data_IF_877503348031
#
_entry.id   IF_877503348031
#
_cell.length_a   1.000
_cell.length_b   1.000
_cell.length_c   1.000
_cell.angle_alpha   90.00
_cell.angle_beta   90.00
_cell.angle_gamma   90.00
#
_symmetry.space_group_name_H-M   'P 1'
#
loop_
_entity.id
_entity.type
_entity.pdbx_description
1 polymer ?
#
# COMPACT_ATOMS: atom_id res chain seq x y z
N UNK A 1 3.76 30.07 -72.79
CA UNK A 1 4.54 31.30 -73.22
C UNK A 1 4.62 31.69 -71.64
N UNK A 2 5.53 31.86 -71.00
CA UNK A 2 6.44 32.91 -70.35
C UNK A 2 5.87 33.84 -70.28
N UNK A 3 6.11 34.82 -68.92
CA UNK A 3 7.51 34.55 -68.81
C UNK A 3 7.85 35.82 -67.06
N UNK A 4 8.66 35.00 -66.01
CA UNK A 4 8.43 36.32 -65.00
C UNK A 4 8.82 37.53 -65.09
N UNK A 5 8.97 38.24 -64.15
CA UNK A 5 9.83 39.17 -63.64
C UNK A 5 8.93 40.32 -62.25
N UNK A 6 9.50 39.97 -61.13
CA UNK A 6 10.54 40.38 -60.34
C UNK A 6 10.42 41.84 -59.28
N UNK A 7 10.41 41.39 -57.97
CA UNK A 7 10.99 42.49 -56.28
C UNK A 7 10.49 43.57 -56.73
N UNK A 8 10.14 44.07 -55.42
CA UNK A 8 10.90 44.75 -54.47
C UNK A 8 9.88 44.69 -53.16
N UNK A 9 10.95 45.21 -52.17
CA UNK A 9 10.54 45.06 -50.70
C UNK A 9 9.96 46.20 -50.17
N UNK A 10 8.88 46.18 -49.47
CA UNK A 10 8.33 47.30 -48.53
C UNK A 10 8.24 46.59 -47.08
N UNK A 11 8.81 47.41 -46.09
CA UNK A 11 8.79 46.84 -44.79
C UNK A 11 7.63 46.52 -43.76
N UNK A 12 7.01 45.18 -43.55
CA UNK A 12 6.13 44.83 -42.35
C UNK A 12 6.76 44.70 -41.11
N UNK A 13 6.48 45.16 -39.89
CA UNK A 13 6.83 44.94 -38.91
C UNK A 13 6.02 43.74 -38.07
N UNK A 14 7.17 43.21 -37.43
CA UNK A 14 7.18 41.54 -37.22
C UNK A 14 7.21 41.92 -35.66
N UNK A 15 5.94 41.46 -34.68
CA UNK A 15 5.73 41.31 -33.42
C UNK A 15 5.99 40.55 -33.03
N UNK A 16 7.28 40.22 -32.51
CA UNK A 16 8.26 39.29 -31.63
C UNK A 16 7.39 39.40 -30.31
N UNK A 17 6.67 37.96 -30.08
CA UNK A 17 6.14 37.62 -29.05
C UNK A 17 7.29 37.13 -28.60
N UNK A 18 8.00 37.83 -27.14
CA UNK A 18 8.74 37.02 -26.43
C UNK A 18 7.74 36.46 -24.76
N UNK A 19 7.83 35.27 -25.80
CA UNK A 19 7.13 34.12 -24.44
C UNK A 19 8.48 34.39 -23.35
N UNK A 20 8.66 35.12 -22.26
CA UNK A 20 9.19 35.20 -20.81
C UNK A 20 8.88 33.47 -20.35
N UNK A 21 9.61 32.39 -20.44
CA UNK A 21 9.18 31.30 -20.18
C UNK A 21 9.97 31.20 -18.45
N UNK A 22 9.22 32.19 -17.47
CA UNK A 22 9.96 31.99 -15.92
C UNK A 22 10.31 30.88 -15.69
N UNK A 23 10.96 30.07 -16.30
CA UNK A 23 11.72 28.42 -15.10
C UNK A 23 11.73 29.12 -13.65
N UNK A 24 10.31 28.57 -13.48
CA UNK A 24 10.30 28.71 -11.82
C UNK A 24 10.95 26.87 -11.03
N UNK A 25 12.34 27.07 -10.82
CA UNK A 25 12.88 26.10 -10.16
C UNK A 25 12.34 26.07 -9.04
N UNK A 26 11.48 25.05 -8.97
CA UNK A 26 10.95 24.56 -7.42
C UNK A 26 12.01 23.65 -7.14
N UNK A 27 13.19 24.08 -6.16
CA UNK A 27 14.15 22.89 -5.40
C UNK A 27 13.31 22.65 -4.25
N UNK A 28 13.04 21.12 -4.31
CA UNK A 28 12.17 20.34 -3.40
C UNK A 28 13.53 20.45 -2.16
N UNK A 29 14.23 21.87 -1.59
CA UNK A 29 15.11 21.07 -0.16
C UNK A 29 14.22 20.32 0.22
N UNK A 30 15.66 19.28 0.82
CA UNK A 30 15.40 18.36 1.46
C UNK A 30 14.49 18.82 3.17
N UNK A 31 13.69 18.54 3.64
CA UNK A 31 13.18 18.40 4.21
C UNK A 31 14.32 18.13 5.40
N UNK A 32 14.81 18.82 6.25
CA UNK A 32 15.65 18.56 7.59
C UNK A 32 14.90 18.59 8.22
N UNK A 33 14.80 17.22 9.16
CA UNK A 33 14.50 16.49 10.13
C UNK A 33 14.16 18.00 11.50
N UNK A 34 13.23 18.25 11.44
CA UNK A 34 12.84 19.48 12.48
C UNK A 34 11.61 18.23 12.98
N UNK A 35 11.32 18.40 14.54
CA UNK A 35 10.71 17.42 15.44
C UNK A 35 9.11 18.29 14.23
N UNK A 36 8.95 17.18 13.53
CA UNK A 36 7.13 17.25 12.77
C UNK A 36 6.40 16.82 14.08
N UNK A 37 5.78 17.66 14.50
CA UNK A 37 4.69 17.54 15.87
C UNK A 37 3.22 16.63 14.62
N UNK A 38 3.35 15.68 15.57
CA UNK A 38 2.03 14.88 14.75
C UNK A 38 0.83 15.27 14.88
N UNK A 39 -0.05 14.89 13.70
CA UNK A 39 -1.73 15.61 13.81
C UNK A 39 -2.20 14.96 14.93
N UNK A 40 -2.97 15.52 15.52
CA UNK A 40 -3.57 15.56 16.71
C UNK A 40 -5.04 14.97 16.40
N UNK A 41 -5.69 14.07 16.91
CA UNK A 41 -7.30 13.44 16.26
C UNK A 41 -8.31 13.30 17.42
N UNK A 42 -9.43 13.12 17.38
CA UNK A 42 -10.71 13.30 18.20
C UNK A 42 -10.27 11.85 19.17
N UNK A 43 -10.87 11.67 20.26
CA UNK A 43 -11.25 10.04 20.60
C UNK A 43 -12.31 9.85 19.86
N UNK A 44 -12.06 8.94 19.34
CA UNK A 44 -12.67 7.49 18.18
C UNK A 44 -13.78 6.98 19.43
N UNK A 45 -15.29 7.00 18.68
CA UNK A 45 -16.28 6.49 19.66
C UNK A 45 -15.95 4.77 19.98
N UNK A 46 -16.44 4.26 21.06
CA UNK A 46 -15.71 2.76 21.76
C UNK A 46 -16.74 1.94 20.52
N UNK A 47 -16.50 0.78 20.44
CA UNK A 47 -17.18 -0.62 19.51
C UNK A 47 -17.02 -1.41 20.50
N UNK A 48 -18.13 -1.88 20.70
CA UNK A 48 -17.97 -3.52 21.37
C UNK A 48 -18.74 -4.95 20.73
N UNK A 49 -18.29 -5.65 21.16
CA UNK A 49 -18.93 -7.23 20.22
C UNK A 49 -20.11 -7.32 20.14
N UNK A 50 -20.84 -7.66 19.12
CA UNK A 50 -22.11 -8.32 18.96
C UNK A 50 -22.31 -9.51 20.18
N UNK A 51 -23.35 -9.72 20.47
CA UNK A 51 -23.97 -11.33 21.28
C UNK A 51 -23.55 -12.54 20.73
N UNK A 52 -23.16 -12.27 19.58
CA UNK A 52 -22.43 -13.99 18.65
C UNK A 52 -21.08 -13.90 18.84
N UNK A 53 -20.42 -12.95 19.25
CA UNK A 53 -18.52 -13.04 19.03
C UNK A 53 -18.73 -14.00 20.56
N UNK A 54 -17.94 -15.17 19.90
CA UNK A 54 -16.66 -15.67 20.88
C UNK A 54 -15.67 -14.48 21.59
N UNK A 55 -16.16 -14.33 22.50
CA UNK A 55 -14.65 -13.72 23.26
C UNK A 55 -14.80 -14.55 24.49
N UNK A 56 -13.57 -14.97 24.65
CA UNK A 56 -12.21 -15.28 25.90
C UNK A 56 -11.75 -14.52 26.46
N UNK A 57 -11.76 -13.97 27.94
CA UNK A 57 -10.95 -12.95 28.11
C UNK A 57 -9.22 -13.84 28.40
N UNK A 58 -8.61 -13.91 27.55
CA UNK A 58 -7.01 -14.30 27.04
C UNK A 58 -6.18 -13.81 28.14
N UNK A 59 -5.45 -14.65 29.45
CA UNK A 59 -4.50 -13.82 29.17
C UNK A 59 -3.20 -13.72 28.44
N UNK A 60 -3.77 -14.19 27.31
CA UNK A 60 -2.34 -14.16 26.10
C UNK A 60 -3.02 -13.52 25.14
N UNK A 61 -2.42 -11.96 25.69
CA UNK A 61 -2.85 -10.69 24.90
C UNK A 61 -2.32 -10.78 23.74
N UNK A 62 -1.81 -11.61 22.80
CA UNK A 62 -0.95 -11.47 21.58
C UNK A 62 -1.08 -12.98 20.69
N UNK A 63 -1.88 -13.97 21.18
CA UNK A 63 -1.24 -15.27 20.82
C UNK A 63 -3.09 -15.87 20.68
N UNK A 64 -4.22 -15.36 20.90
CA UNK A 64 -5.99 -15.57 20.86
C UNK A 64 -5.73 -16.36 19.45
N UNK A 65 -6.31 -17.70 19.26
CA UNK A 65 -6.80 -18.36 18.10
C UNK A 65 -8.11 -17.58 17.24
N UNK A 66 -9.01 -17.24 18.19
CA UNK A 66 -9.87 -16.50 17.64
C UNK A 66 -9.78 -14.75 17.39
N UNK A 67 -8.68 -14.60 17.29
CA UNK A 67 -9.02 -12.84 16.84
C UNK A 67 -8.48 -12.71 15.45
N UNK A 68 -8.73 -12.09 14.95
CA UNK A 68 -8.47 -11.43 13.61
C UNK A 68 -7.29 -10.46 13.38
N UNK A 69 -5.92 -10.96 13.35
CA UNK A 69 -5.22 -10.60 13.19
C UNK A 69 -4.48 -9.45 12.03
N UNK A 70 -4.39 -8.14 12.05
CA UNK A 70 -4.44 -6.87 11.06
C UNK A 70 -2.87 -6.41 11.25
N UNK A 71 -2.27 -6.53 9.97
CA UNK A 71 -0.72 -6.25 10.23
C UNK A 71 -0.63 -4.57 9.24
N UNK A 72 -0.26 -3.77 9.64
CA UNK A 72 -0.03 -2.15 8.98
C UNK A 72 0.94 -1.78 9.24
N UNK A 73 1.38 -0.67 7.94
CA UNK A 73 2.64 0.06 8.30
C UNK A 73 2.44 0.93 8.77
N UNK A 74 2.70 1.82 9.87
CA UNK A 74 2.93 2.54 10.78
C UNK A 74 3.99 4.41 10.24
N UNK A 75 3.60 5.08 10.01
CA UNK A 75 4.70 6.61 9.49
C UNK A 75 3.79 7.95 10.26
N UNK A 76 4.57 9.06 9.99
CA UNK A 76 3.93 10.03 10.63
C UNK A 76 3.19 10.66 9.16
N UNK A 77 3.69 10.32 8.28
CA UNK A 77 2.87 10.70 6.91
C UNK A 77 1.77 10.12 6.76
N UNK A 78 1.27 8.81 6.66
CA UNK A 78 0.21 8.25 6.66
C UNK A 78 -0.34 7.55 8.16
N UNK A 79 -0.06 8.23 9.29
CA UNK A 79 -0.90 8.22 10.65
C UNK A 79 -2.21 8.83 9.98
N UNK A 80 -2.67 9.68 9.52
CA UNK A 80 -4.02 9.72 9.50
C UNK A 80 -4.67 8.75 8.25
N UNK A 81 -4.38 8.68 7.44
CA UNK A 81 -4.89 7.04 6.55
C UNK A 81 -5.12 5.59 7.88
N UNK A 82 -3.86 5.64 8.74
CA UNK A 82 -3.96 4.61 9.43
C UNK A 82 -5.18 4.82 10.45
N UNK A 83 -5.28 5.81 11.27
CA UNK A 83 -6.38 6.30 11.91
C UNK A 83 -7.72 5.71 11.34
N UNK A 84 -7.73 6.38 10.09
CA UNK A 84 -8.93 6.20 9.47
C UNK A 84 -9.58 5.00 8.89
N UNK A 85 -8.32 3.93 8.14
CA UNK A 85 -8.29 3.04 8.37
C UNK A 85 -9.07 1.89 9.62
N UNK A 86 -8.46 1.80 10.58
CA UNK A 86 -8.62 1.44 12.19
C UNK A 86 -10.01 1.70 12.60
N UNK A 87 -10.55 3.30 12.44
CA UNK A 87 -12.07 3.08 13.26
C UNK A 87 -13.29 2.32 11.66
N UNK A 88 -12.80 2.29 10.30
CA UNK A 88 -13.11 1.89 9.68
C UNK A 88 -13.47 0.19 9.62
N UNK A 89 -12.56 0.04 9.81
CA UNK A 89 -12.15 -1.96 10.46
C UNK A 89 -13.16 -1.75 11.73
N UNK A 90 -13.40 -1.04 12.58
CA UNK A 90 -13.91 -1.06 13.76
C UNK A 90 -15.40 -0.85 13.98
N UNK A 91 -15.81 0.13 12.98
CA UNK A 91 -17.20 0.57 12.54
C UNK A 91 -18.38 -0.24 11.86
N UNK A 92 -17.44 -1.19 11.11
CA UNK A 92 -17.82 -2.31 10.29
C UNK A 92 -17.63 -3.87 10.97
N UNK A 93 -17.28 -4.21 11.98
CA UNK A 93 -16.86 -5.38 12.41
C UNK A 93 -17.92 -5.70 13.29
N UNK A 94 -18.20 -6.85 13.33
CA UNK A 94 -19.27 -7.37 14.18
C UNK A 94 -18.51 -7.92 15.28
N UNK A 95 -17.61 -7.91 15.81
CA UNK A 95 -16.50 -8.47 16.34
C UNK A 95 -15.78 -7.65 16.51
N UNK A 96 -15.49 -6.25 17.07
CA UNK A 96 -14.34 -5.11 17.09
C UNK A 96 -13.23 -6.01 18.27
N UNK A 97 -13.35 -5.91 19.24
CA UNK A 97 -13.05 -6.47 20.20
C UNK A 97 -11.93 -7.42 19.78
N UNK A 98 -12.59 -8.07 18.94
CA UNK A 98 -11.32 -9.48 18.69
C UNK A 98 -10.22 -9.25 17.34
N UNK A 99 -10.52 -7.96 16.99
CA UNK A 99 -9.30 -7.58 16.18
C UNK A 99 -8.25 -7.20 16.75
N UNK A 100 -7.34 -7.75 16.39
CA UNK A 100 -5.80 -7.21 17.27
C UNK A 100 -4.91 -6.79 15.88
N UNK A 101 -4.95 -5.47 16.23
CA UNK A 101 -3.54 -4.54 15.45
C UNK A 101 -2.35 -4.63 15.69
N UNK A 102 -1.41 -5.75 14.76
CA UNK A 102 0.10 -5.25 14.43
C UNK A 102 0.99 -4.34 13.93
N UNK A 103 1.19 -3.00 14.14
CA UNK A 103 1.35 -2.03 13.50
C UNK A 103 2.76 -1.96 13.42
N UNK A 104 3.83 -1.48 12.30
CA UNK A 104 4.95 -1.35 12.42
C UNK A 104 5.56 -0.04 11.81
N UNK A 105 6.32 -0.03 12.69
CA UNK A 105 7.10 2.00 12.31
C UNK A 105 8.49 1.18 12.25
N UNK A 106 9.06 2.21 11.58
CA UNK A 106 10.69 2.12 11.01
C UNK A 106 11.41 3.53 12.14
N UNK A 107 10.85 4.48 11.97
CA UNK A 107 11.30 5.99 13.13
C UNK A 107 11.17 5.97 14.39
N UNK A 108 12.49 5.52 15.02
CA UNK A 108 12.66 5.22 16.39
C UNK A 108 12.36 6.75 17.49
N UNK A 109 13.02 7.40 16.63
CA UNK A 109 12.14 9.28 17.45
C UNK A 109 10.74 9.23 17.48
N UNK A 110 10.22 8.64 16.67
CA UNK A 110 8.26 9.24 16.44
C UNK A 110 7.55 7.98 17.16
N UNK A 111 8.47 6.54 17.13
CA UNK A 111 7.44 5.73 18.14
C UNK A 111 6.82 5.80 19.57
N UNK A 112 7.00 6.16 20.31
CA UNK A 112 6.40 6.69 21.33
C UNK A 112 5.78 8.04 20.83
N UNK A 113 5.53 8.88 20.33
CA UNK A 113 4.34 9.20 20.18
C UNK A 113 3.26 9.04 19.13
N UNK A 114 3.93 8.13 18.21
CA UNK A 114 2.76 7.00 17.26
C UNK A 114 2.17 6.78 17.82
N UNK A 115 2.92 5.76 19.17
CA UNK A 115 1.78 4.94 20.28
C UNK A 115 0.91 5.79 20.93
N UNK A 116 1.44 6.88 21.51
CA UNK A 116 0.66 7.40 22.12
C UNK A 116 -0.32 8.42 21.70
N UNK A 117 -0.45 8.51 20.55
CA UNK A 117 -1.27 9.04 19.77
C UNK A 117 -2.48 8.09 19.37
N UNK A 118 -2.15 6.61 18.89
CA UNK A 118 -3.19 5.50 18.93
C UNK A 118 -3.60 5.49 20.01
N UNK A 119 -3.28 5.38 20.97
CA UNK A 119 -3.46 5.19 22.36
C UNK A 119 -4.67 6.74 22.97
N UNK A 120 -4.49 7.47 22.88
CA UNK A 120 -5.45 8.52 22.96
C UNK A 120 -6.68 8.91 21.99
N UNK A 121 -6.26 8.26 20.81
CA UNK A 121 -7.18 8.14 19.84
C UNK A 121 -8.11 6.77 19.89
N UNK A 122 -7.77 5.80 20.31
CA UNK A 122 -8.13 4.53 20.58
C UNK A 122 -8.29 4.11 21.66
N UNK A 123 -8.83 4.71 23.32
CA UNK A 123 -8.23 4.55 24.47
C UNK A 123 -8.92 2.24 24.75
N UNK A 124 -9.52 1.60 23.54
CA UNK A 124 -9.74 0.93 23.96
C UNK A 124 -9.37 -0.53 22.40
N UNK A 125 -8.31 0.30 21.73
CA UNK A 125 -7.88 -0.76 20.87
C UNK A 125 -6.46 -1.43 21.52
N UNK A 126 -7.42 -2.91 20.98
CA UNK A 126 -6.16 -4.21 21.22
C UNK A 126 -4.79 -3.85 19.93
N UNK A 127 -3.63 -3.96 19.89
CA UNK A 127 -2.56 -3.22 19.18
C UNK A 127 -1.13 -4.01 19.65
N UNK A 128 -0.12 -3.54 18.84
CA UNK A 128 1.26 -4.40 19.25
C UNK A 128 1.99 -2.89 17.97
N UNK A 129 2.71 -2.08 18.63
CA UNK A 129 3.45 -1.42 17.70
C UNK A 129 5.10 -2.52 17.65
N UNK A 130 5.50 -2.63 16.53
CA UNK A 130 6.91 -3.31 16.47
C UNK A 130 8.10 -1.99 15.25
N UNK A 131 8.90 -2.10 16.00
CA UNK A 131 9.96 -1.87 15.42
C UNK A 131 10.57 -2.25 14.22
N UNK A 132 10.97 -1.55 13.26
CA UNK A 132 11.35 -2.35 12.02
C UNK A 132 12.56 -1.96 11.42
N UNK A 133 14.06 -2.85 11.78
CA UNK A 133 15.25 -2.17 11.58
C UNK A 133 15.42 -1.86 10.02
N UNK A 134 15.24 -0.81 9.42
CA UNK A 134 15.58 -0.28 8.13
C UNK A 134 16.83 -0.84 7.78
N UNK A 135 17.97 -1.06 8.27
CA UNK A 135 18.82 -1.57 8.02
C UNK A 135 19.66 -3.23 7.04
N UNK A 136 18.36 -4.27 7.77
CA UNK A 136 17.88 -5.05 7.29
C UNK A 136 17.75 -5.06 5.85
N UNK A 137 17.14 -3.72 5.43
CA UNK A 137 16.15 -3.82 4.04
C UNK A 137 17.18 -2.60 2.92
N UNK A 138 17.95 -1.89 3.89
CA UNK A 138 18.57 -0.26 3.37
C UNK A 138 19.46 -0.68 1.63
N UNK A 139 20.19 -1.79 2.13
CA UNK A 139 21.30 -2.15 1.27
C UNK A 139 20.98 -3.00 0.43
N UNK A 140 19.82 -3.74 0.55
CA UNK A 140 19.09 -4.23 -0.92
C UNK A 140 18.10 -3.86 -1.79
N UNK A 141 18.00 -2.56 -1.44
CA UNK A 141 17.04 -1.80 -2.20
C UNK A 141 17.95 -0.81 -3.50
N UNK A 142 16.81 -1.16 -4.60
CA UNK A 142 17.80 -0.53 -5.59
C UNK A 142 16.99 0.58 -5.70
N UNK A 143 17.56 1.76 -6.20
CA UNK A 143 16.90 3.29 -6.39
C UNK A 143 15.75 2.93 -7.69
N UNK A 144 14.69 3.20 -7.75
CA UNK A 144 13.59 3.14 -8.48
C UNK A 144 13.38 4.48 -8.92
N UNK A 145 12.64 4.32 -10.17
CA UNK A 145 12.14 5.82 -10.59
C UNK A 145 11.31 6.85 -9.92
N UNK A 146 10.94 6.32 -9.06
CA UNK A 146 10.31 7.47 -7.86
C UNK A 146 10.77 6.96 -6.20
N UNK A 147 11.84 7.62 -5.64
CA UNK A 147 12.04 8.00 -4.94
C UNK A 147 11.53 7.55 -3.70
N UNK A 148 10.16 8.26 -3.95
CA UNK A 148 8.99 7.61 -2.74
C UNK A 148 8.96 6.02 -2.79
N UNK A 149 9.00 5.56 -3.47
CA UNK A 149 9.33 3.98 -3.71
C UNK A 149 10.54 3.42 -3.14
N UNK A 150 11.25 4.12 -2.71
CA UNK A 150 12.86 3.75 -1.85
C UNK A 150 12.31 3.55 -0.55
N UNK A 151 11.31 3.93 0.29
CA UNK A 151 11.25 3.91 1.38
C UNK A 151 11.30 2.85 1.74
N UNK A 152 12.19 2.67 3.09
CA UNK A 152 12.18 1.28 3.56
C UNK A 152 11.49 0.50 4.19
N UNK A 153 10.41 1.04 4.96
CA UNK A 153 9.34 0.45 5.15
C UNK A 153 8.14 0.12 4.58
N UNK A 154 8.34 0.45 3.25
CA UNK A 154 7.72 -0.08 2.26
C UNK A 154 7.85 -1.49 1.62
N UNK A 155 8.83 -2.05 2.73
CA UNK A 155 9.33 -3.59 2.32
C UNK A 155 9.28 -4.18 3.72
N UNK A 156 9.00 -3.60 4.40
CA UNK A 156 8.45 -4.23 6.18
C UNK A 156 7.77 -5.31 5.61
N UNK A 157 6.38 -5.21 4.64
CA UNK A 157 5.54 -6.31 4.76
C UNK A 157 6.03 -7.61 4.27
N UNK A 158 7.35 -7.91 4.04
CA UNK A 158 8.04 -8.87 3.53
C UNK A 158 8.98 -9.56 4.84
N UNK A 159 9.33 -9.25 5.66
CA UNK A 159 9.87 -9.17 7.00
C UNK A 159 8.65 -9.46 8.41
N UNK A 160 7.09 -8.99 8.05
CA UNK A 160 5.93 -9.67 8.82
C UNK A 160 6.29 -10.77 9.44
N UNK A 161 6.91 -12.01 9.04
CA UNK A 161 7.04 -13.24 9.73
C UNK A 161 7.91 -13.19 10.65
N UNK A 162 9.10 -12.58 10.66
CA UNK A 162 10.34 -12.59 11.40
C UNK A 162 10.13 -11.33 12.33
N UNK A 163 8.86 -10.34 12.26
CA UNK A 163 8.69 -9.19 13.23
C UNK A 163 7.35 -9.74 13.92
N UNK A 164 6.56 -10.23 13.82
CA UNK A 164 5.26 -10.87 14.59
C UNK A 164 5.69 -12.06 15.33
N UNK A 165 4.86 -12.37 16.25
CA UNK A 165 4.89 -13.56 17.22
C UNK A 165 4.90 -15.03 16.69
N UNK A 166 5.73 -16.10 17.20
CA UNK A 166 5.45 -17.03 16.16
C UNK A 166 4.24 -17.44 16.64
N UNK A 167 3.71 -17.46 17.35
CA UNK A 167 2.23 -17.44 17.97
C UNK A 167 1.26 -17.51 16.40
N UNK A 168 1.14 -16.18 16.30
CA UNK A 168 0.68 -15.95 15.01
C UNK A 168 0.73 -16.43 13.47
N UNK A 169 -0.05 -17.09 13.45
CA UNK A 169 -0.12 -18.22 11.96
C UNK A 169 -0.83 -17.56 10.86
N UNK A 170 -1.55 -16.64 10.92
CA UNK A 170 -2.62 -16.15 9.81
C UNK A 170 -2.58 -14.86 10.29
N UNK A 171 -2.39 -13.91 9.39
CA UNK A 171 -2.63 -12.12 9.25
C UNK A 171 -3.25 -11.45 8.22
N UNK A 172 -4.14 -10.69 8.16
CA UNK A 172 -4.15 -9.67 7.15
C UNK A 172 -3.27 -8.70 7.25
N UNK A 173 -2.31 -8.25 5.83
CA UNK A 173 -1.76 -7.29 5.62
C UNK A 173 -2.84 -6.63 4.86
N UNK A 174 -2.80 -5.04 5.45
CA UNK A 174 -3.47 -3.87 5.16
C UNK A 174 -2.16 -2.77 4.34
N UNK A 175 -2.38 -1.95 3.50
CA UNK A 175 -1.31 -0.73 3.43
C UNK A 175 -2.32 -0.01 3.69
N UNK A 176 -1.64 1.55 4.20
CA UNK A 176 -2.32 2.71 5.48
C UNK A 176 -3.27 3.62 4.79
N UNK A 177 -3.62 3.23 3.37
CA UNK A 177 -4.19 4.28 2.43
C UNK A 177 -5.46 3.60 1.94
N UNK A 178 -6.05 2.60 2.99
CA UNK A 178 -7.36 2.23 2.59
C UNK A 178 -8.49 2.58 3.82
N UNK A 179 -9.68 2.25 3.35
CA UNK A 179 -10.73 1.90 4.33
C UNK A 179 -11.76 0.49 3.93
N UNK A 180 -12.38 -0.13 5.05
CA UNK A 180 -12.96 -1.06 4.94
C UNK A 180 -14.62 -0.73 4.94
N UNK A 181 -15.34 -1.40 4.61
CA UNK A 181 -16.69 -0.86 4.56
C UNK A 181 -17.86 -2.27 4.55
N UNK A 182 -17.21 -3.32 5.13
CA UNK A 182 -17.47 -4.78 5.67
C UNK A 182 -16.98 -5.12 6.61
N UNK A 183 -17.37 -5.99 7.40
CA UNK A 183 -16.92 -6.95 8.16
C UNK A 183 -15.61 -7.56 7.94
N UNK A 184 -14.52 -7.15 8.32
CA UNK A 184 -13.23 -7.60 8.40
C UNK A 184 -12.88 -9.01 8.73
N UNK A 185 -13.62 -9.65 9.34
CA UNK A 185 -13.74 -11.25 10.21
C UNK A 185 -14.10 -12.01 8.68
N UNK A 186 -14.97 -11.84 7.72
CA UNK A 186 -15.11 -12.25 6.61
C UNK A 186 -14.30 -12.82 5.24
N UNK A 187 -13.25 -11.41 5.48
CA UNK A 187 -11.78 -11.40 4.72
C UNK A 187 -10.63 -12.50 5.16
N UNK A 188 -11.16 -12.57 6.60
CA UNK A 188 -10.26 -13.30 7.15
C UNK A 188 -10.46 -15.22 7.59
N UNK A 189 -11.58 -15.30 7.67
CA UNK A 189 -12.18 -16.39 8.29
C UNK A 189 -12.79 -17.49 6.82
N UNK A 190 -13.63 -16.44 6.01
CA UNK A 190 -14.01 -17.04 4.63
C UNK A 190 -13.14 -17.46 3.78
N UNK A 191 -11.43 -16.42 3.69
CA UNK A 191 -11.02 -17.22 2.73
C UNK A 191 -9.90 -18.14 2.96
N UNK A 192 -10.47 -19.12 2.01
CA UNK A 192 -9.60 -20.63 2.13
C UNK A 192 -8.15 -20.32 1.53
N UNK A 193 -6.77 -20.26 2.29
CA UNK A 193 -5.89 -20.28 1.54
C UNK A 193 -5.07 -21.36 0.71
N UNK A 194 -6.17 -22.72 0.66
CA UNK A 194 -5.51 -24.00 0.70
C UNK A 194 -4.41 -24.37 0.35
N UNK A 195 -3.51 -24.38 -0.71
CA UNK A 195 -2.12 -24.87 -0.58
C UNK A 195 -1.43 -23.69 -0.89
N UNK A 196 -1.93 -22.82 -0.96
CA UNK A 196 -1.20 -21.49 -1.48
C UNK A 196 -0.75 -20.42 0.06
N UNK A 197 0.27 -19.96 -0.21
CA UNK A 197 1.04 -19.23 0.95
C UNK A 197 0.19 -17.90 1.11
N UNK A 198 -0.50 -17.56 0.40
CA UNK A 198 -0.93 -15.70 0.32
C UNK A 198 -2.29 -16.09 -0.55
N UNK A 199 -3.43 -14.96 -0.30
CA UNK A 199 -4.65 -14.80 -1.17
C UNK A 199 -4.73 -13.28 -1.31
N UNK A 200 -4.89 -12.58 -2.61
CA UNK A 200 -5.11 -11.22 -3.03
C UNK A 200 -6.57 -11.21 -4.28
N UNK A 201 -6.70 -9.89 -4.19
CA UNK A 201 -7.63 -9.84 -5.22
C UNK A 201 -6.82 -9.75 -6.48
N UNK A 202 -6.60 -11.01 -7.72
CA UNK A 202 -5.91 -10.93 -8.94
C UNK A 202 -6.79 -9.94 -10.14
N UNK A 203 -5.76 -9.39 -10.80
CA UNK A 203 -6.43 -8.23 -12.02
C UNK A 203 -5.35 -9.27 -13.37
N UNK A 204 -6.49 -10.49 -13.90
CA UNK A 204 -5.47 -10.98 -14.74
C UNK A 204 -6.06 -9.87 -16.21
N UNK A 205 -6.73 -8.83 -16.03
CA UNK A 205 -6.94 -8.05 -17.28
C UNK A 205 -5.58 -6.97 -17.58
N UNK A 206 -5.35 -7.26 -16.19
CA UNK A 206 -3.70 -5.63 -16.41
C UNK A 206 -2.94 -6.06 -17.33
N UNK A 207 -2.21 -5.40 -18.15
CA UNK A 207 -0.96 -5.55 -18.25
C UNK A 207 0.32 -5.95 -17.55
N UNK A 208 0.63 -7.76 -17.50
CA UNK A 208 1.47 -7.92 -16.42
C UNK A 208 2.82 -7.67 -16.49
N UNK A 209 2.59 -7.80 -18.35
CA UNK A 209 4.61 -7.35 -19.02
C UNK A 209 5.11 -6.00 -18.15
N UNK A 210 3.90 -4.86 -17.88
CA UNK A 210 4.48 -3.63 -17.52
C UNK A 210 5.44 -3.55 -16.12
N UNK A 211 5.19 -4.57 -15.05
CA UNK A 211 5.69 -4.60 -14.14
C UNK A 211 7.14 -5.10 -14.10
N UNK A 212 7.64 -5.09 -15.33
CA UNK A 212 9.45 -5.66 -15.59
C UNK A 212 9.70 -5.10 -16.74
N UNK A 213 10.98 -4.31 -17.04
CA UNK A 213 12.17 -4.01 -17.57
C UNK A 213 11.72 -4.93 -19.10
N UNK A 214 12.14 -4.61 -20.36
CA UNK A 214 12.16 -5.11 -21.57
C UNK A 214 13.38 -6.22 -21.13
N UNK A 215 14.54 -5.73 -20.39
CA UNK A 215 15.90 -6.24 -20.32
C UNK A 215 15.57 -7.94 -19.47
N UNK A 216 14.59 -8.19 -18.26
CA UNK A 216 14.09 -9.01 -18.38
C UNK A 216 12.83 -9.62 -18.84
N UNK A 217 12.48 -9.47 -19.61
CA UNK A 217 11.70 -10.33 -20.37
C UNK A 217 12.30 -10.57 -21.89
N UNK A 218 13.51 -10.63 -22.01
CA UNK A 218 14.30 -10.21 -23.19
C UNK A 218 15.64 -11.67 -22.63
N UNK A 219 15.42 -11.88 -21.48
CA UNK A 219 16.84 -13.07 -20.94
C UNK A 219 15.57 -14.15 -20.72
N UNK A 220 15.58 -14.99 -21.21
CA UNK A 220 15.28 -16.47 -20.74
C UNK A 220 15.60 -17.16 -19.18
N UNK A 221 16.28 -17.01 -18.85
CA UNK A 221 16.51 -17.49 -17.45
C UNK A 221 15.59 -16.47 -16.30
N UNK A 222 15.75 -15.13 -16.83
CA UNK A 222 14.88 -14.62 -15.55
C UNK A 222 13.59 -14.59 -15.85
N UNK A 223 12.79 -14.50 -16.98
CA UNK A 223 11.11 -14.57 -17.29
C UNK A 223 10.83 -16.05 -17.44
N UNK A 224 11.54 -17.52 -17.58
CA UNK A 224 11.58 -18.82 -16.82
C UNK A 224 10.88 -18.90 -15.90
N UNK A 225 11.30 -17.83 -14.91
CA UNK A 225 10.66 -17.89 -13.16
C UNK A 225 8.80 -17.71 -13.41
N UNK A 226 8.22 -17.48 -14.64
CA UNK A 226 6.77 -17.61 -14.74
C UNK A 226 5.99 -19.22 -14.73
N UNK A 227 7.23 -19.70 -15.90
CA UNK A 227 7.23 -21.09 -16.58
C UNK A 227 6.78 -22.46 -15.22
N UNK A 228 5.49 -22.76 -15.21
CA UNK A 228 5.87 -24.38 -14.18
C UNK A 228 4.33 -23.76 -13.04
N UNK A 229 4.50 -22.62 -13.43
CA UNK A 229 3.51 -22.06 -12.04
C UNK A 229 2.08 -22.80 -12.30
N UNK A 230 1.11 -22.94 -11.11
CA UNK A 230 -0.31 -23.90 -11.08
C UNK A 230 -0.98 -23.07 -11.91
N UNK A 231 -1.37 -21.33 -12.02
CA UNK A 231 -2.11 -20.43 -12.64
C UNK A 231 -1.43 -19.55 -13.33
N UNK A 232 -1.67 -19.39 -14.36
CA UNK A 232 -1.18 -17.98 -15.62
C UNK A 232 -0.51 -16.74 -14.23
N UNK A 233 0.46 -16.47 -14.69
CA UNK A 233 1.06 -14.75 -14.06
C UNK A 233 0.21 -13.79 -14.00
N UNK A 234 -0.61 -13.40 -12.97
CA UNK A 234 -1.20 -12.14 -12.90
C UNK A 234 -0.92 -11.05 -11.93
N UNK A 235 -1.31 -9.78 -12.41
CA UNK A 235 -0.99 -8.85 -11.37
C UNK A 235 -1.73 -8.56 -10.18
N UNK A 236 -1.29 -8.62 -9.02
CA UNK A 236 -2.46 -8.55 -8.01
C UNK A 236 -1.64 -7.29 -6.91
N UNK A 237 -2.68 -6.18 -6.26
CA UNK A 237 -1.92 -5.26 -5.45
C UNK A 237 -1.54 -6.02 -4.15
N UNK A 238 -0.40 -5.75 -3.50
CA UNK A 238 0.23 -5.86 -2.38
C UNK A 238 -0.59 -5.10 -1.24
N UNK A 239 -1.33 -4.53 -1.64
CA UNK A 239 -2.01 -3.65 -0.58
C UNK A 239 -2.86 -3.76 0.36
N UNK A 240 -3.53 -5.03 0.02
CA UNK A 240 -4.43 -6.22 0.85
C UNK A 240 -4.32 -7.63 0.25
N UNK A 241 -3.71 -8.67 1.62
CA UNK A 241 -3.51 -9.34 1.61
C UNK A 241 -3.71 -10.25 2.33
N UNK A 242 -4.08 -11.54 2.30
CA UNK A 242 -4.38 -12.27 3.63
C UNK A 242 -3.17 -14.26 3.62
N UNK A 243 -2.06 -13.91 4.57
CA UNK A 243 -1.40 -14.33 4.84
C UNK A 243 -1.08 -15.45 5.45
N UNK A 244 -0.28 -16.84 4.97
CA UNK A 244 -0.52 -17.74 5.73
C UNK A 244 1.23 -17.87 6.52
N UNK A 245 1.21 -17.14 7.45
CA UNK A 245 2.85 -16.99 8.68
C UNK A 245 3.50 -18.21 8.68
N UNK A 246 2.88 -19.31 8.69
CA UNK A 246 3.64 -20.74 9.32
C UNK A 246 4.09 -21.09 8.13
N UNK A 247 3.59 -21.09 6.82
CA UNK A 247 3.83 -21.60 5.43
C UNK A 247 5.06 -20.89 4.75
N UNK A 248 5.09 -18.88 4.93
CA UNK A 248 6.02 -18.20 4.94
C UNK A 248 6.90 -18.21 5.97
N UNK A 249 7.32 -18.74 6.78
CA UNK A 249 8.44 -19.13 7.21
C UNK A 249 9.04 -20.47 6.53
N UNK A 250 8.36 -21.26 6.97
CA UNK A 250 8.83 -23.18 6.63
C UNK A 250 9.53 -22.44 5.21
N UNK A 251 8.90 -22.59 4.29
CA UNK A 251 9.13 -22.17 2.66
C UNK A 251 10.26 -20.86 2.50
N UNK A 252 10.48 -19.99 3.86
CA UNK A 252 11.67 -18.83 3.74
C UNK A 252 11.53 -17.98 2.46
N UNK A 253 10.05 -17.58 2.51
CA UNK A 253 10.06 -16.34 1.30
C UNK A 253 10.42 -15.11 1.65
N UNK A 254 10.53 -14.84 2.74
CA UNK A 254 11.53 -13.57 2.76
C UNK A 254 12.39 -13.16 2.41
N UNK A 255 13.45 -14.42 2.38
CA UNK A 255 14.69 -15.00 1.19
C UNK A 255 14.62 -14.50 0.08
N UNK A 256 13.48 -15.80 -0.43
CA UNK A 256 12.84 -15.52 -1.59
C UNK A 256 12.88 -14.18 -2.64
N UNK A 257 11.91 -12.92 -1.51
CA UNK A 257 12.00 -12.19 -2.13
C UNK A 257 13.51 -11.24 -2.47
N UNK A 258 14.26 -11.19 -0.78
CA UNK A 258 15.50 -10.57 -1.23
C UNK A 258 16.52 -10.77 -2.09
N UNK A 259 16.22 -12.04 -2.25
CA UNK A 259 17.09 -12.56 -4.01
C UNK A 259 16.67 -11.89 -5.15
N UNK A 260 15.63 -11.76 -5.33
CA UNK A 260 14.96 -10.77 -6.41
C UNK A 260 15.13 -9.46 -6.62
N UNK A 261 15.32 -9.05 -4.90
CA UNK A 261 16.11 -7.58 -4.88
C UNK A 261 17.55 -7.26 -5.12
N UNK A 262 18.48 -8.51 -4.93
CA UNK A 262 19.78 -8.60 -5.38
C UNK A 262 20.07 -8.66 -6.75
N UNK A 263 18.86 -9.60 -7.43
CA UNK A 263 19.49 -9.48 -8.98
C UNK A 263 18.86 -8.25 -9.71
N UNK A 264 17.73 -7.31 -8.73
CA UNK A 264 17.25 -6.20 -9.30
C UNK A 264 18.39 -5.55 -8.92
N UNK A 265 18.94 -5.34 -8.26
CA UNK A 265 20.31 -3.95 -8.06
C UNK A 265 21.27 -4.40 -9.27
N UNK A 266 21.71 -5.71 -9.17
CA UNK A 266 22.55 -5.94 -10.64
C UNK A 266 22.07 -5.68 -12.01
N UNK A 267 21.19 -5.87 -12.29
CA UNK A 267 20.38 -6.15 -13.31
C UNK A 267 19.14 -5.17 -13.77
N UNK A 268 18.94 -4.32 -13.00
CA UNK A 268 17.82 -3.26 -13.26
C UNK A 268 16.46 -3.94 -14.13
N UNK A 269 15.35 -5.37 -13.57
CA UNK A 269 14.61 -5.97 -13.93
C UNK A 269 13.25 -5.29 -13.84
N UNK A 270 12.84 -3.91 -13.13
CA UNK A 270 11.62 -3.30 -12.99
C UNK A 270 12.24 -2.37 -12.56
N UNK A 271 10.75 -1.44 -12.69
CA UNK A 271 11.82 0.15 -12.38
C UNK A 271 10.40 0.96 -10.78
N UNK A 272 9.83 -0.39 -10.44
CA UNK A 272 8.79 -0.07 -8.99
C UNK A 272 9.78 -0.41 -7.69
N UNK A 273 8.92 0.10 -6.26
CA UNK A 273 9.49 -0.30 -5.24
C UNK A 273 9.20 -1.79 -4.89
N UNK A 274 8.32 -2.26 -3.92
CA UNK A 274 8.32 -3.76 -3.19
C UNK A 274 7.70 -4.66 -4.22
N UNK A 275 6.75 -4.27 -4.78
CA UNK A 275 5.62 -4.90 -5.61
C UNK A 275 6.24 -6.50 -6.36
N UNK A 276 6.85 -5.07 -7.41
CA UNK A 276 7.53 -6.69 -8.41
C UNK A 276 8.25 -7.97 -7.97
N UNK A 277 8.86 -7.70 -6.96
CA UNK A 277 9.58 -8.83 -5.60
C UNK A 277 8.39 -9.61 -5.57
N UNK A 278 7.04 -9.24 -4.91
CA UNK A 278 6.15 -9.90 -4.38
C UNK A 278 5.53 -11.05 -5.59
N UNK A 279 5.35 -9.95 -7.21
CA UNK A 279 5.18 -10.59 -8.53
C UNK A 279 5.69 -11.82 -8.77
N UNK A 280 7.52 -11.07 -8.51
CA UNK A 280 7.68 -12.55 -9.36
C UNK A 280 8.17 -13.99 -7.83
N UNK A 281 7.89 -13.86 -7.21
CA UNK A 281 7.69 -14.78 -6.24
C UNK A 281 5.84 -15.48 -6.00
N UNK A 282 5.36 -14.54 -6.34
CA UNK A 282 3.79 -15.05 -5.77
C UNK A 282 2.70 -15.69 -7.21
N UNK A 283 2.85 -14.12 -8.46
CA UNK A 283 1.84 -14.14 -9.34
C UNK A 283 1.44 -15.71 -10.02
N UNK A 284 0.45 -16.21 -10.05
CA UNK A 284 -0.06 -17.45 -10.69
C UNK A 284 -0.03 -18.47 -9.35
N UNK A 285 0.71 -17.98 -8.24
CA UNK A 285 0.93 -18.64 -6.97
C UNK A 285 0.00 -18.35 -5.55
N UNK A 286 -1.05 -17.62 -6.08
CA UNK A 286 -1.68 -16.53 -5.14
C UNK A 286 -3.02 -17.67 -5.05
N UNK A 287 -3.36 -16.96 -3.86
CA UNK A 287 -5.63 -17.70 -3.90
C UNK A 287 -6.20 -16.60 -4.42
N UNK A 288 -7.53 -16.34 -5.23
CA UNK A 288 -7.97 -15.08 -5.80
C UNK A 288 -8.57 -14.77 -4.46
N UNK A 289 -8.75 -13.66 -4.26
CA UNK A 289 -10.01 -13.04 -3.37
C UNK A 289 -10.72 -12.57 -4.31
N UNK A 290 -12.16 -12.50 -3.52
CA UNK A 290 -13.13 -11.58 -4.60
C UNK A 290 -12.77 -9.87 -4.90
N UNK A 291 -12.86 -9.49 -5.91
CA UNK A 291 -12.28 -7.87 -6.26
C UNK A 291 -12.60 -6.59 -5.35
N UNK A 292 -13.93 -7.21 -4.59
CA UNK A 292 -14.90 -6.41 -3.72
C UNK A 292 -13.69 -5.85 -2.67
N UNK A 293 -12.69 -6.99 -2.03
CA UNK A 293 -11.94 -6.89 -0.99
C UNK A 293 -10.69 -5.72 -1.81
N UNK A 294 -10.32 -4.87 -2.91
CA UNK A 294 -9.65 -4.00 -2.86
C UNK A 294 -10.05 -3.46 -4.30
N UNK A 295 -10.69 -2.32 -4.02
CA UNK A 295 -10.76 -1.40 -5.08
C UNK A 295 -9.91 -0.32 -5.04
N UNK A 296 -8.61 -1.12 -5.61
CA UNK A 296 -7.32 -0.20 -5.68
C UNK A 296 -7.38 1.32 -7.11
N UNK A 297 -6.31 2.05 -7.07
CA UNK A 297 -6.09 2.77 -7.79
C UNK A 297 -6.72 4.06 -7.71
N UNK A 298 -7.68 4.27 -6.54
CA UNK A 298 -8.57 5.55 -6.04
C UNK A 298 -6.95 6.69 -5.56
N UNK A 299 -6.14 6.35 -5.60
CA UNK A 299 -4.81 7.68 -5.49
C UNK A 299 -4.75 8.18 -6.74
N UNK A 300 -5.14 7.73 -7.84
CA UNK A 300 -4.87 8.09 -9.29
C UNK A 300 -3.64 8.31 -9.80
N UNK A 301 -3.92 9.38 -11.06
CA UNK A 301 -2.48 9.81 -11.14
C UNK A 301 -2.53 11.41 -10.97
N UNK A 302 -1.66 11.72 -10.73
CA UNK A 302 -1.47 13.05 -10.02
C UNK A 302 -1.73 14.38 -11.19
N UNK A 303 -1.00 13.91 -12.39
CA UNK A 303 -0.94 14.99 -13.65
C UNK A 303 -2.14 15.57 -13.86
N UNK A 304 -3.43 14.27 -13.51
CA UNK A 304 -4.95 15.25 -14.26
C UNK A 304 -5.75 15.39 -13.21
N UNK A 305 -5.26 14.70 -12.27
CA UNK A 305 -6.41 15.26 -11.18
C UNK A 305 -7.76 14.18 -11.24
N UNK A 306 -7.58 12.78 -12.02
CA UNK A 306 -8.69 12.02 -12.52
C UNK A 306 -9.29 11.27 -11.58
N UNK A 307 -10.43 11.15 -11.38
CA UNK A 307 -11.38 10.51 -10.05
C UNK A 307 -11.49 8.69 -10.68
N UNK A 308 -10.68 7.99 -10.86
CA UNK A 308 -11.41 6.61 -11.14
C UNK A 308 -12.80 6.07 -10.86
N UNK A 309 -13.16 5.42 -11.51
CA UNK A 309 -14.65 4.92 -11.29
C UNK A 309 -14.38 3.87 -10.85
N UNK A 310 -14.84 2.97 -9.46
CA UNK A 310 -15.09 1.33 -8.73
C UNK A 310 -15.16 0.41 -9.89
N UNK A 311 -14.43 -0.79 -9.89
CA UNK A 311 -14.48 -1.88 -10.19
C UNK A 311 -16.23 -2.07 -10.55
N UNK A 312 -16.68 -2.87 -11.25
CA UNK A 312 -17.84 -3.38 -10.83
C UNK A 312 -18.27 -4.28 -10.39
N UNK A 313 -19.25 -4.44 -9.35
CA UNK A 313 -19.34 -5.06 -8.27
C UNK A 313 -19.86 -4.63 -7.49
N UNK A 314 -20.22 -5.62 -6.02
CA UNK A 314 -20.36 -5.28 -4.32
C UNK A 314 -18.51 -4.24 -3.94
N UNK A 315 -18.57 -3.78 -3.02
CA UNK A 315 -17.37 -2.88 -2.63
C UNK A 315 -17.16 -3.39 -1.00
N UNK A 316 -16.14 -4.03 -0.26
CA UNK A 316 -16.08 -4.14 0.88
C UNK A 316 -14.87 -3.40 1.44
N UNK A 317 -13.83 -2.71 0.65
CA UNK A 317 -12.70 -2.47 0.71
C UNK A 317 -12.21 -1.19 -0.63
N UNK A 318 -12.38 -0.17 -0.26
CA UNK A 318 -11.83 1.28 -1.22
C UNK A 318 -10.06 1.82 -0.60
N UNK A 319 -9.46 1.61 -1.82
CA UNK A 319 -7.74 1.80 -1.32
C UNK A 319 -7.22 2.66 -2.37
N UNK A 320 -6.93 3.91 -1.85
CA UNK A 320 -6.25 5.16 -2.15
C UNK A 320 -4.74 4.83 -2.65
N UNK A 321 -4.77 3.30 -3.52
CA UNK A 321 -3.36 3.17 -4.27
C UNK A 321 -3.15 4.34 -5.00
N UNK A 322 -1.58 4.58 -5.03
CA UNK A 322 -1.31 5.64 -6.02
C UNK A 322 -0.55 7.53 -5.33
N UNK A 323 -0.50 7.83 -5.81
CA UNK A 323 0.43 9.23 -5.27
C UNK A 323 -1.20 10.23 -4.54
N UNK A 324 -1.79 10.60 -5.03
CA UNK A 324 -3.00 10.99 -4.49
C UNK A 324 -4.06 10.28 -3.19
N UNK A 325 -3.53 10.89 -2.00
CA UNK A 325 -4.35 11.14 -0.79
C UNK A 325 -5.45 11.39 -0.72
N UNK A 326 -6.51 10.48 -0.22
CA UNK A 326 -8.08 11.69 0.36
C UNK A 326 -7.57 13.01 1.28
N UNK A 327 -6.78 12.82 2.06
CA UNK A 327 -6.64 13.88 3.46
C UNK A 327 -5.76 14.57 2.74
N UNK A 328 -5.24 14.90 2.25
CA UNK A 328 -4.49 15.65 0.88
C UNK A 328 -5.36 16.05 -0.02
N UNK A 329 -6.29 15.42 -0.53
CA UNK A 329 -6.92 15.95 -1.91
C UNK A 329 -8.45 16.95 -1.22
N UNK A 330 -8.83 16.30 -0.48
CA UNK A 330 -10.55 16.74 0.20
C UNK A 330 -10.48 18.18 0.64
N UNK A 331 -8.95 18.91 0.69
CA UNK A 331 -8.54 20.06 0.62
C UNK A 331 -8.50 21.17 -0.77
N UNK A 332 -8.12 20.62 -1.70
CA UNK A 332 -7.73 21.43 -2.68
C UNK A 332 -8.61 21.09 -4.12
N UNK A 333 -9.03 19.41 -4.78
CA UNK A 333 -9.92 19.40 -5.78
C UNK A 333 -10.53 17.70 -5.23
N UNK A 334 -11.90 18.24 -4.96
CA UNK A 334 -12.82 16.69 -3.93
C UNK A 334 -13.03 15.68 -5.43
N UNK A 335 -12.02 15.15 -5.04
CA UNK A 335 -12.58 13.20 -5.95
C UNK A 335 -13.68 12.74 -5.39
N UNK A 336 -14.75 13.22 -5.72
CA UNK A 336 -16.07 12.32 -4.77
C UNK A 336 -15.93 11.02 -4.29
N UNK A 337 -15.02 10.18 -4.89
CA UNK A 337 -14.95 9.17 -4.08
C UNK A 337 -14.33 9.51 -2.72
N UNK A 338 -13.42 10.04 -2.61
CA UNK A 338 -12.45 10.91 -1.21
C UNK A 338 -14.13 11.19 -0.27
N UNK A 339 -14.91 11.73 -0.77
CA UNK A 339 -16.07 12.02 0.17
C UNK A 339 -16.64 10.91 1.19
N UNK A 340 -16.55 9.39 0.13
CA UNK A 340 -16.51 8.19 1.11
C UNK A 340 -15.34 7.67 2.49
N UNK A 341 -13.78 8.90 2.43
CA UNK A 341 -13.06 8.68 3.28
C UNK A 341 -13.44 9.22 4.30
N UNK A 342 -13.86 10.67 4.36
CA UNK A 342 -14.33 11.90 4.95
C UNK A 342 -15.13 11.13 6.39
N UNK A 343 -15.94 9.98 6.33
CA UNK A 343 -16.49 9.80 7.91
C UNK A 343 -15.76 9.86 8.53
N UNK A 344 -14.80 8.75 8.24
CA UNK A 344 -13.71 8.48 9.24
C UNK A 344 -12.34 8.92 9.63
N UNK A 345 -12.35 10.12 9.44
CA UNK A 345 -11.14 10.96 9.57
C UNK A 345 -11.46 11.98 10.89
N UNK A 346 -10.81 11.25 11.56
CA UNK A 346 -10.85 12.50 12.91
C UNK A 346 -9.76 13.03 13.48
N UNK A 347 -9.04 13.75 12.61
CA UNK A 347 -7.96 14.90 12.72
C UNK A 347 -9.37 16.12 12.88
N UNK A 348 -8.13 17.06 13.76
CA UNK A 348 -8.81 18.53 13.92
C UNK A 348 -7.48 19.61 13.43
#
# INVERSE_FOLDING_TARGET
MAFQRKIKFGRGAIYIFILTSSLLNLKMSAVGKTSRKLPAFEEAPSFRNGGECAWRESNELYCDSNSVHIAMTLDAAYLRGVVAGILSILHHAACPENVMFHFVASDREAEADLKATLMATFPYLRFKLYHFDENIVKEKISYSIRQALDEPLNYARSYLPHILPGCVDRIIYLDSDLVVVDDIAKLYWETSLKSHILAAPEYCRANFTKYFTQHFWSDPELSRTFEGRKKRACYFNTGVMVIDMVKWREGMYTEKIEEWMEVQKKRRIYDLGSLPPFLLVFAGEVEAVDERWNQHGLGGDNFEGRCRKLHPGPVSLLHWSGKGKPWLRMRLHSCPLDSLWAPYDLSH
#
